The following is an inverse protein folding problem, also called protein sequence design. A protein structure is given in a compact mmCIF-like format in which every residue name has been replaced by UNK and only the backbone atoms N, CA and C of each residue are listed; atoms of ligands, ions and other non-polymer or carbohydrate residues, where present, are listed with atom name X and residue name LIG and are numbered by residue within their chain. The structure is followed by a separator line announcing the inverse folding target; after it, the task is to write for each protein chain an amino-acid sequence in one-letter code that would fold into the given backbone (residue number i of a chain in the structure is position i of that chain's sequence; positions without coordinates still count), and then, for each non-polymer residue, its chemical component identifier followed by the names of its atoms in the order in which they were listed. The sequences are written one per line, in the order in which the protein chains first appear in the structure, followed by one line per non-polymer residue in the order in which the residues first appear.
data_IF_622973814740
#
_entry.id   IF_622973814740
#
_cell.length_a   1.000
_cell.length_b   1.000
_cell.length_c   1.000
_cell.angle_alpha   90.00
_cell.angle_beta   90.00
_cell.angle_gamma   90.00
#
_symmetry.space_group_name_H-M   'P 1'
#
loop_
_entity.id
_entity.type
_entity.pdbx_description
1 polymer ?
#
# COMPACT_ATOMS: atom_id res chain seq x y z
N UNK A 1 39.85 -31.49 -27.87
CA UNK A 1 39.31 -30.21 -27.62
C UNK A 1 40.23 -30.52 -26.25
N UNK A 2 41.13 -29.57 -26.06
CA UNK A 2 41.88 -29.82 -24.73
C UNK A 2 41.06 -29.35 -23.64
N UNK A 3 40.52 -29.54 -22.66
CA UNK A 3 40.08 -29.09 -21.21
C UNK A 3 40.81 -28.22 -20.28
N UNK A 4 41.76 -27.03 -21.37
CA UNK A 4 42.14 -26.55 -20.73
C UNK A 4 41.58 -25.22 -20.38
N UNK A 5 41.52 -24.41 -19.95
CA UNK A 5 40.97 -23.00 -20.12
C UNK A 5 42.42 -21.96 -19.59
N UNK A 6 42.57 -21.22 -20.17
CA UNK A 6 43.82 -20.24 -19.94
C UNK A 6 42.92 -18.49 -19.27
N UNK A 7 43.35 -18.17 -18.47
CA UNK A 7 42.98 -16.86 -17.88
C UNK A 7 44.29 -15.76 -18.27
N UNK A 8 43.82 -14.91 -19.32
CA UNK A 8 45.11 -13.65 -18.83
C UNK A 8 44.65 -12.61 -18.36
N UNK A 9 45.14 -12.28 -17.04
CA UNK A 9 45.06 -11.23 -16.08
C UNK A 9 45.87 -10.27 -16.84
N UNK A 10 45.32 -8.88 -18.06
CA UNK A 10 46.49 -7.98 -17.75
C UNK A 10 45.74 -6.69 -17.03
N UNK A 11 46.40 -6.57 -16.41
CA UNK A 11 46.58 -5.40 -15.24
C UNK A 11 47.10 -4.41 -15.61
N UNK A 12 47.28 -3.18 -14.75
CA UNK A 12 47.65 -1.90 -15.31
C UNK A 12 49.00 -2.07 -15.63
N UNK A 13 49.82 -2.88 -14.54
CA UNK A 13 51.17 -2.57 -14.78
C UNK A 13 52.04 -4.66 -14.70
N UNK A 14 50.48 -5.26 -14.81
CA UNK A 14 51.47 -6.49 -14.73
C UNK A 14 50.68 -7.15 -15.48
N UNK A 15 50.94 -8.69 -16.03
CA UNK A 15 50.79 -10.11 -16.90
C UNK A 15 50.31 -11.21 -15.52
N UNK A 16 49.40 -11.46 -15.33
CA UNK A 16 49.46 -12.92 -15.01
C UNK A 16 48.83 -13.69 -15.21
N UNK A 17 49.39 -14.83 -15.57
CA UNK A 17 48.50 -15.69 -16.36
C UNK A 17 48.21 -17.35 -15.53
N UNK A 18 46.97 -17.58 -15.46
CA UNK A 18 46.37 -18.43 -14.64
C UNK A 18 45.76 -19.53 -15.65
N UNK A 19 46.12 -20.86 -15.78
CA UNK A 19 45.76 -22.30 -16.38
C UNK A 19 44.70 -22.97 -15.20
N UNK A 20 43.86 -23.83 -15.84
CA UNK A 20 43.03 -24.38 -15.39
C UNK A 20 43.18 -26.00 -15.89
N UNK A 21 42.65 -27.00 -15.78
CA UNK A 21 42.29 -28.06 -16.44
C UNK A 21 41.27 -28.54 -15.81
N UNK A 22 39.74 -28.57 -16.71
CA UNK A 22 38.47 -28.69 -15.92
C UNK A 22 37.43 -27.19 -15.24
N UNK A 23 38.78 -26.29 -15.23
CA UNK A 23 38.03 -25.23 -14.44
C UNK A 23 37.90 -25.45 -13.00
N UNK A 24 38.20 -26.15 -12.22
CA UNK A 24 37.86 -26.57 -10.65
C UNK A 24 39.27 -26.34 -10.27
N UNK A 25 40.43 -26.50 -10.54
CA UNK A 25 41.61 -25.97 -9.72
C UNK A 25 42.28 -24.84 -10.65
N UNK A 26 42.79 -23.60 -10.14
CA UNK A 26 43.49 -22.84 -11.04
C UNK A 26 44.87 -22.80 -10.50
N UNK A 27 45.94 -22.58 -11.32
CA UNK A 27 47.01 -22.85 -11.03
C UNK A 27 48.13 -21.24 -12.14
N UNK A 28 48.77 -20.64 -11.21
CA UNK A 28 49.45 -19.57 -11.95
C UNK A 28 50.51 -20.36 -12.86
N UNK A 29 50.50 -19.90 -14.45
CA UNK A 29 52.00 -20.27 -14.83
C UNK A 29 53.09 -19.53 -15.12
N UNK A 30 54.43 -19.77 -14.52
CA UNK A 30 55.28 -18.77 -14.73
C UNK A 30 55.79 -18.49 -15.62
N UNK A 31 55.91 -17.06 -15.56
CA UNK A 31 56.33 -16.54 -17.00
C UNK A 31 57.93 -15.70 -16.62
N UNK A 32 58.99 -16.22 -17.65
CA UNK A 32 60.33 -16.06 -17.06
C UNK A 32 60.97 -16.31 -15.87
N UNK A 33 59.71 -17.38 -14.83
CA UNK A 33 60.26 -17.92 -13.80
C UNK A 33 59.71 -16.81 -12.82
N UNK A 34 58.96 -16.06 -13.13
CA UNK A 34 58.24 -15.23 -12.28
C UNK A 34 56.60 -15.28 -12.40
N UNK A 35 56.31 -15.36 -11.24
CA UNK A 35 54.46 -15.68 -11.27
C UNK A 35 53.74 -14.43 -11.66
N UNK A 36 54.46 -13.55 -11.74
CA UNK A 36 53.86 -11.67 -12.13
C UNK A 36 54.99 -11.43 -13.56
N UNK A 37 54.40 -11.07 -14.68
CA UNK A 37 55.15 -10.78 -15.32
C UNK A 37 55.16 -8.98 -15.41
N UNK A 38 55.95 -8.30 -15.26
CA UNK A 38 55.90 -6.76 -15.30
C UNK A 38 56.30 -6.18 -16.87
N UNK A 39 55.19 -5.40 -17.53
CA UNK A 39 54.88 -4.85 -18.73
C UNK A 39 55.60 -4.27 -19.42
N UNK A 40 56.38 -3.11 -18.23
CA UNK A 40 56.32 -1.93 -18.22
C UNK A 40 56.12 -1.34 -19.49
N UNK A 41 54.77 -1.51 -20.15
CA UNK A 41 54.41 -0.54 -21.29
C UNK A 41 54.62 -0.95 -22.53
N UNK A 42 55.26 -2.14 -22.39
CA UNK A 42 55.81 -2.24 -23.85
C UNK A 42 55.31 -3.38 -24.08
N UNK A 43 54.11 -3.10 -25.63
CA UNK A 43 53.22 -4.12 -26.10
C UNK A 43 53.91 -5.39 -26.63
N UNK A 44 54.99 -5.10 -27.15
CA UNK A 44 55.35 -6.54 -27.95
C UNK A 44 55.83 -7.14 -26.74
N UNK A 45 55.51 -7.17 -25.82
CA UNK A 45 56.15 -8.25 -24.77
C UNK A 45 55.11 -9.64 -24.56
N UNK A 46 53.79 -8.78 -25.17
CA UNK A 46 52.61 -9.90 -25.07
C UNK A 46 52.81 -10.94 -25.81
N UNK A 47 53.45 -10.83 -27.00
CA UNK A 47 53.97 -11.84 -28.05
C UNK A 47 55.01 -12.85 -27.78
N UNK A 48 56.05 -12.27 -26.54
CA UNK A 48 56.87 -13.42 -25.88
C UNK A 48 55.84 -14.15 -25.01
N UNK A 49 55.62 -13.13 -24.66
CA UNK A 49 54.08 -13.98 -23.15
C UNK A 49 53.51 -15.38 -23.59
N UNK A 50 52.82 -14.60 -24.80
CA UNK A 50 52.16 -16.05 -25.60
C UNK A 50 52.82 -17.29 -26.25
N UNK A 51 53.99 -16.81 -26.72
CA UNK A 51 55.50 -17.55 -27.67
C UNK A 51 56.06 -18.76 -25.93
N UNK A 52 55.89 -18.03 -25.37
CA UNK A 52 57.06 -18.60 -24.07
C UNK A 52 55.70 -19.58 -23.18
N UNK A 53 54.14 -19.10 -23.30
CA UNK A 53 52.92 -20.14 -22.30
C UNK A 53 52.48 -21.32 -23.63
N UNK A 54 52.85 -20.81 -24.89
CA UNK A 54 52.73 -22.02 -25.84
C UNK A 54 53.93 -23.31 -25.71
N UNK A 55 55.16 -22.50 -25.32
CA UNK A 55 56.29 -23.38 -25.38
C UNK A 55 56.55 -24.34 -23.83
N UNK A 56 55.88 -23.96 -22.60
CA UNK A 56 55.59 -24.44 -21.40
C UNK A 56 54.16 -24.91 -20.99
N UNK A 57 53.11 -25.12 -22.26
CA UNK A 57 52.38 -26.10 -22.08
C UNK A 57 52.45 -26.98 -23.32
N UNK A 58 53.42 -26.83 -23.77
CA UNK A 58 53.85 -28.12 -25.16
C UNK A 58 52.56 -28.57 -26.01
N UNK A 59 51.72 -27.32 -26.48
CA UNK A 59 50.80 -27.84 -27.21
C UNK A 59 50.94 -27.75 -28.81
N UNK A 60 50.60 -29.07 -29.21
CA UNK A 60 51.14 -28.89 -30.93
C UNK A 60 51.03 -28.07 -31.68
N UNK A 61 49.55 -27.67 -31.03
CA UNK A 61 48.45 -27.04 -31.77
C UNK A 61 48.45 -25.44 -31.93
N UNK A 62 49.75 -25.25 -31.13
CA UNK A 62 49.98 -23.05 -31.56
C UNK A 62 48.85 -23.00 -30.42
N UNK A 63 48.03 -22.76 -29.42
CA UNK A 63 46.73 -22.47 -28.42
C UNK A 63 45.75 -22.60 -29.17
N UNK A 64 45.08 -22.91 -30.92
CA UNK A 64 44.39 -22.99 -31.07
C UNK A 64 42.70 -23.43 -31.22
N UNK A 65 43.10 -24.79 -30.02
CA UNK A 65 42.07 -25.75 -29.45
C UNK A 65 41.91 -25.01 -27.73
N UNK A 66 42.32 -24.09 -27.51
CA UNK A 66 41.79 -23.83 -26.27
C UNK A 66 41.39 -23.03 -26.10
N UNK A 67 40.44 -22.86 -24.50
CA UNK A 67 39.65 -21.64 -24.04
C UNK A 67 41.22 -20.93 -23.58
N UNK A 68 40.41 -19.08 -24.32
CA UNK A 68 41.13 -18.20 -23.75
C UNK A 68 40.15 -16.93 -23.36
N UNK A 69 40.73 -16.98 -22.06
CA UNK A 69 39.74 -15.15 -21.26
C UNK A 69 40.69 -14.44 -21.03
N UNK A 70 40.69 -13.53 -21.56
CA UNK A 70 40.92 -12.57 -21.20
C UNK A 70 40.46 -11.58 -20.24
N UNK A 71 41.17 -11.25 -18.99
CA UNK A 71 40.93 -10.06 -18.23
C UNK A 71 41.50 -8.78 -18.28
N UNK A 72 40.86 -7.67 -18.70
CA UNK A 72 41.54 -6.61 -18.91
C UNK A 72 41.26 -5.57 -17.96
N UNK A 73 42.33 -4.42 -17.62
CA UNK A 73 42.19 -3.50 -17.01
C UNK A 73 41.75 -2.15 -18.16
N UNK A 74 42.55 -2.27 -18.75
CA UNK A 74 43.25 -1.12 -19.54
C UNK A 74 42.80 -1.51 -21.33
N UNK A 75 41.99 -1.28 -22.01
CA UNK A 75 41.83 -1.60 -23.61
C UNK A 75 43.10 -1.17 -24.67
N UNK A 76 43.93 -0.80 -24.14
CA UNK A 76 45.16 -0.22 -25.08
C UNK A 76 45.89 -1.39 -25.47
N UNK A 77 45.99 -2.62 -24.56
CA UNK A 77 46.89 -3.73 -24.12
C UNK A 77 45.41 -4.74 -25.50
N UNK A 78 44.15 -4.97 -24.88
CA UNK A 78 43.44 -5.85 -25.62
C UNK A 78 43.40 -6.17 -27.31
N UNK A 79 43.36 -4.78 -27.89
CA UNK A 79 43.56 -4.99 -29.31
C UNK A 79 44.69 -5.81 -29.86
N UNK A 80 46.22 -5.51 -29.07
CA UNK A 80 47.33 -6.31 -29.65
C UNK A 80 47.46 -7.96 -28.79
N UNK A 81 46.44 -8.16 -27.81
CA UNK A 81 46.63 -9.59 -27.58
C UNK A 81 45.79 -10.29 -27.83
N UNK A 82 44.14 -10.03 -28.67
CA UNK A 82 43.63 -10.31 -30.03
C UNK A 82 44.14 -10.73 -31.04
N UNK A 83 44.69 -9.89 -31.47
CA UNK A 83 45.60 -10.02 -32.77
C UNK A 83 46.35 -11.26 -32.80
N UNK A 84 47.22 -11.04 -31.67
CA UNK A 84 48.71 -12.32 -31.43
C UNK A 84 47.91 -13.59 -31.09
N UNK A 85 46.87 -13.40 -30.28
CA UNK A 85 45.79 -14.68 -30.23
C UNK A 85 45.20 -15.38 -31.81
N UNK A 86 44.63 -14.26 -32.47
CA UNK A 86 43.84 -14.68 -33.99
C UNK A 86 45.70 -15.05 -34.55
N UNK A 87 46.66 -14.55 -34.56
CA UNK A 87 47.99 -14.97 -35.74
C UNK A 87 48.33 -16.63 -34.42
N UNK A 88 47.78 -16.80 -33.48
CA UNK A 88 48.03 -18.13 -32.79
C UNK A 88 46.52 -19.16 -33.47
N UNK A 89 45.52 -18.44 -34.17
CA UNK A 89 44.23 -19.11 -35.12
C UNK A 89 43.03 -19.56 -33.54
N UNK A 90 43.89 -18.91 -32.56
CA UNK A 90 42.34 -19.22 -31.24
C UNK A 90 41.17 -19.02 -31.99
N UNK A 91 39.99 -19.71 -31.58
CA UNK A 91 38.86 -19.15 -32.11
C UNK A 91 38.10 -19.60 -30.79
N UNK A 92 38.66 -19.36 -29.84
CA UNK A 92 37.40 -19.71 -28.53
C UNK A 92 38.43 -17.94 -27.18
N UNK A 93 38.26 -17.14 -28.20
CA UNK A 93 38.03 -16.21 -26.77
C UNK A 93 37.43 -15.54 -26.36
N UNK A 94 37.28 -15.16 -25.33
CA UNK A 94 36.21 -14.38 -24.68
C UNK A 94 37.12 -13.16 -23.83
N UNK A 95 36.83 -12.32 -23.80
CA UNK A 95 36.93 -10.57 -22.94
C UNK A 95 35.92 -10.43 -21.96
N UNK A 96 36.82 -10.19 -21.36
CA UNK A 96 35.83 -9.65 -19.93
C UNK A 96 36.53 -8.03 -18.97
N UNK A 97 36.19 -7.24 -18.62
CA UNK A 97 36.87 -6.64 -17.85
C UNK A 97 36.73 -6.97 -16.39
N UNK A 98 38.31 -6.80 -16.05
CA UNK A 98 38.62 -6.81 -14.94
C UNK A 98 38.04 -6.38 -13.32
N UNK A 99 37.36 -5.02 -13.79
CA UNK A 99 37.01 -4.10 -12.46
C UNK A 99 35.46 -4.46 -12.34
N UNK A 100 34.63 -5.11 -13.51
CA UNK A 100 33.62 -4.88 -13.77
C UNK A 100 33.05 -6.31 -13.01
N UNK A 101 34.01 -7.75 -12.98
CA UNK A 101 33.66 -9.18 -12.34
C UNK A 101 34.23 -8.75 -11.05
N UNK A 102 35.18 -7.94 -10.49
CA UNK A 102 35.43 -8.04 -9.22
C UNK A 102 34.46 -6.74 -8.08
N UNK A 103 33.78 -6.09 -8.85
CA UNK A 103 32.31 -5.27 -8.34
C UNK A 103 31.11 -6.40 -8.57
N UNK A 104 30.93 -7.04 -9.52
CA UNK A 104 30.08 -8.48 -9.49
C UNK A 104 30.37 -9.15 -8.02
N UNK A 105 31.34 -9.99 -7.85
CA UNK A 105 32.18 -10.57 -6.69
C UNK A 105 31.40 -10.21 -5.47
N UNK A 106 31.89 -8.79 -5.45
CA UNK A 106 31.97 -7.91 -4.11
C UNK A 106 30.68 -7.66 -3.93
N UNK A 107 29.63 -7.45 -4.72
CA UNK A 107 28.47 -7.15 -4.60
C UNK A 107 27.03 -8.60 -4.52
N UNK A 108 28.02 -9.57 -5.02
CA UNK A 108 27.33 -11.08 -5.10
C UNK A 108 27.60 -12.14 -3.62
N UNK A 109 28.41 -11.42 -2.90
CA UNK A 109 29.20 -12.47 -2.17
C UNK A 109 29.55 -11.24 -0.91
N UNK A 110 29.01 -9.90 -0.30
CA UNK A 110 28.55 -9.03 0.20
C UNK A 110 29.84 -8.88 0.84
N UNK A 111 31.37 -8.67 0.27
CA UNK A 111 32.46 -8.79 0.65
C UNK A 111 33.06 -7.13 0.47
N UNK A 112 33.79 -6.64 1.58
CA UNK A 112 34.82 -5.27 0.67
C UNK A 112 35.61 -5.89 -0.30
N UNK A 113 35.67 -4.49 -1.24
CA UNK A 113 36.57 -4.63 -2.00
C UNK A 113 38.31 -5.07 -1.03
N UNK A 114 38.72 -5.48 -1.50
CA UNK A 114 40.22 -6.15 -0.95
C UNK A 114 41.49 -4.43 -1.76
N UNK A 115 41.82 -3.69 -0.75
CA UNK A 115 43.15 -3.00 -1.36
C UNK A 115 44.15 -3.60 -2.14
N UNK A 116 44.20 -4.57 -1.58
CA UNK A 116 45.78 -5.44 -2.78
C UNK A 116 44.56 -6.81 -2.93
N UNK A 117 44.58 -6.66 -4.36
CA UNK A 117 43.88 -8.21 -5.25
C UNK A 117 45.03 -9.12 -5.33
N UNK A 118 45.37 -9.69 -4.02
CA UNK A 118 46.34 -11.29 -4.00
C UNK A 118 45.98 -12.07 -5.05
N UNK A 119 47.54 -12.58 -6.06
CA UNK A 119 46.64 -13.83 -6.65
C UNK A 119 45.95 -15.09 -6.29
N UNK A 120 45.90 -15.13 -5.03
CA UNK A 120 44.89 -15.94 -4.31
C UNK A 120 43.54 -16.01 -4.43
N UNK A 121 43.61 -14.75 -3.98
CA UNK A 121 41.73 -13.99 -4.07
C UNK A 121 41.19 -14.07 -5.49
N UNK A 122 42.04 -13.79 -6.25
CA UNK A 122 41.59 -13.47 -8.22
C UNK A 122 41.08 -15.23 -8.13
N UNK A 123 42.57 -15.95 -7.99
CA UNK A 123 41.92 -17.39 -8.49
C UNK A 123 40.89 -18.44 -7.99
N UNK A 124 40.44 -17.64 -6.44
CA UNK A 124 39.22 -18.25 -5.66
C UNK A 124 38.08 -17.54 -5.96
N UNK A 125 38.17 -15.98 -6.24
CA UNK A 125 36.85 -15.61 -6.52
C UNK A 125 36.49 -14.76 -7.76
N UNK A 126 37.52 -14.59 -8.92
CA UNK A 126 37.42 -13.95 -10.16
C UNK A 126 37.19 -15.29 -11.12
N UNK A 127 38.46 -15.89 -11.19
CA UNK A 127 38.82 -17.01 -12.36
C UNK A 127 37.09 -18.00 -12.04
N UNK A 128 36.81 -18.69 -11.20
CA UNK A 128 35.24 -19.39 -11.11
C UNK A 128 34.35 -18.26 -12.12
N UNK A 129 34.25 -17.25 -11.98
CA UNK A 129 32.89 -16.15 -12.76
C UNK A 129 33.41 -16.33 -14.33
N UNK A 130 34.43 -16.40 -14.97
CA UNK A 130 34.66 -16.20 -16.18
C UNK A 130 34.20 -17.84 -17.04
N UNK A 131 33.41 -19.13 -15.84
CA UNK A 131 33.05 -19.86 -16.89
C UNK A 131 31.23 -19.82 -17.02
N UNK A 132 31.21 -19.33 -17.98
CA UNK A 132 29.80 -19.33 -18.08
C UNK A 132 28.81 -20.62 -18.18
N UNK A 133 29.33 -21.30 -17.85
CA UNK A 133 28.29 -22.80 -18.00
C UNK A 133 28.28 -23.33 -16.15
N UNK A 134 29.40 -23.13 -15.97
CA UNK A 134 28.81 -22.63 -14.01
C UNK A 134 28.11 -21.62 -13.73
N UNK A 135 27.99 -20.68 -14.19
CA UNK A 135 26.94 -19.80 -13.23
C UNK A 135 25.83 -19.99 -14.12
N UNK A 136 25.48 -21.10 -15.16
CA UNK A 136 24.29 -21.14 -15.75
C UNK A 136 23.77 -21.83 -14.84
N UNK A 137 24.60 -23.19 -14.19
CA UNK A 137 24.26 -23.73 -13.34
C UNK A 137 24.04 -23.83 -11.84
N UNK A 138 24.37 -22.40 -12.17
CA UNK A 138 24.26 -21.72 -10.33
C UNK A 138 22.92 -21.19 -10.55
N UNK A 139 22.24 -20.46 -11.68
CA UNK A 139 21.16 -19.84 -11.90
C UNK A 139 20.28 -21.28 -12.16
N UNK A 140 20.69 -21.73 -12.62
CA UNK A 140 19.38 -23.16 -12.50
C UNK A 140 19.23 -23.69 -11.14
N UNK A 141 20.07 -23.85 -10.28
CA UNK A 141 19.81 -23.90 -9.03
C UNK A 141 19.26 -22.51 -8.15
N UNK A 142 19.36 -21.79 -8.06
CA UNK A 142 18.72 -20.09 -7.60
C UNK A 142 17.04 -20.74 -8.26
N UNK A 143 16.93 -20.68 -9.42
CA UNK A 143 15.42 -20.93 -10.16
C UNK A 143 14.57 -21.99 -9.51
N UNK A 144 15.68 -23.30 -9.35
CA UNK A 144 14.64 -23.91 -8.78
C UNK A 144 14.41 -24.01 -7.07
N UNK A 145 15.28 -23.49 -6.19
CA UNK A 145 14.97 -22.82 -4.80
C UNK A 145 14.04 -21.90 -4.93
N UNK A 146 13.82 -20.73 -6.00
CA UNK A 146 12.90 -19.91 -6.12
C UNK A 146 11.57 -20.81 -6.22
N UNK A 147 11.39 -21.48 -6.94
CA UNK A 147 10.15 -22.61 -7.26
C UNK A 147 9.81 -23.33 -6.77
N UNK A 148 10.83 -23.85 -5.76
CA UNK A 148 9.94 -24.86 -4.86
C UNK A 148 10.02 -24.04 -3.40
N UNK A 149 10.20 -22.36 -3.09
CA UNK A 149 9.85 -21.41 -2.22
C UNK A 149 8.47 -21.08 -2.83
N UNK A 150 8.11 -21.00 -3.75
CA UNK A 150 6.95 -20.62 -4.23
C UNK A 150 6.06 -21.72 -3.86
N UNK A 151 6.35 -22.53 -3.78
CA UNK A 151 5.49 -23.98 -3.77
C UNK A 151 4.98 -24.27 -2.26
N UNK A 152 6.00 -23.71 -1.72
CA UNK A 152 5.96 -24.60 0.25
C UNK A 152 4.94 -23.03 0.44
N UNK A 153 5.20 -21.65 -0.45
CA UNK A 153 3.95 -20.46 0.58
C UNK A 153 2.59 -20.57 -0.26
N UNK A 154 2.49 -21.45 -1.45
CA UNK A 154 0.66 -21.37 -1.48
C UNK A 154 0.15 -22.36 -0.71
N UNK A 155 0.25 -23.51 -0.01
CA UNK A 155 -0.61 -23.55 1.10
C UNK A 155 -0.36 -22.73 1.99
N UNK A 156 0.27 -22.33 2.71
CA UNK A 156 0.33 -21.60 3.85
C UNK A 156 -0.60 -20.41 3.80
N UNK A 157 -0.74 -19.57 1.95
CA UNK A 157 -1.78 -18.56 1.88
C UNK A 157 -3.29 -19.20 1.94
N UNK A 158 -3.71 -20.30 1.25
CA UNK A 158 -4.61 -20.64 1.26
C UNK A 158 -5.26 -21.09 2.89
N UNK A 159 -4.55 -21.11 3.56
CA UNK A 159 -4.40 -21.50 5.07
C UNK A 159 -4.95 -20.09 6.00
N UNK A 160 -3.98 -19.19 5.57
CA UNK A 160 -4.40 -17.61 5.67
C UNK A 160 -5.95 -17.13 5.07
N UNK A 161 -6.38 -17.32 4.05
CA UNK A 161 -7.26 -17.25 3.26
C UNK A 161 -8.64 -17.44 3.99
N UNK A 162 -8.72 -18.51 4.11
CA UNK A 162 -9.88 -19.34 4.66
C UNK A 162 -9.89 -19.03 6.16
N UNK A 163 -8.96 -19.12 6.90
CA UNK A 163 -8.61 -18.05 8.53
C UNK A 163 -9.43 -16.66 8.35
N UNK A 164 -9.16 -15.94 7.70
CA UNK A 164 -9.64 -14.47 7.29
C UNK A 164 -10.87 -14.20 7.06
N UNK A 165 -11.24 -15.34 6.08
CA UNK A 165 -12.73 -15.41 5.59
C UNK A 165 -14.09 -15.90 7.00
N UNK A 166 -13.41 -16.70 7.67
CA UNK A 166 -14.42 -17.50 8.74
C UNK A 166 -14.33 -15.82 9.79
N UNK A 167 -13.43 -15.33 9.92
CA UNK A 167 -12.69 -14.11 10.76
C UNK A 167 -14.19 -13.28 10.35
N UNK A 168 -13.50 -12.93 9.49
CA UNK A 168 -14.63 -11.71 8.56
C UNK A 168 -16.43 -11.79 8.94
N UNK A 169 -17.06 -13.64 8.59
CA UNK A 169 -17.72 -14.08 8.99
C UNK A 169 -18.23 -13.82 10.11
N UNK A 170 -17.11 -14.18 11.26
CA UNK A 170 -18.14 -13.91 12.75
C UNK A 170 -17.77 -12.59 13.06
N UNK A 171 -17.50 -11.82 12.47
CA UNK A 171 -17.07 -10.03 12.78
C UNK A 171 -18.32 -9.38 12.25
N UNK A 172 -19.10 -9.78 10.63
CA UNK A 172 -20.36 -9.38 10.55
C UNK A 172 -21.31 -10.26 11.40
N UNK A 173 -21.33 -10.97 11.82
CA UNK A 173 -22.19 -11.73 12.59
C UNK A 173 -22.61 -10.95 14.24
N UNK A 174 -21.51 -10.25 14.20
CA UNK A 174 -21.14 -9.61 15.33
C UNK A 174 -21.52 -8.15 15.74
N UNK A 175 -21.46 -7.34 14.20
CA UNK A 175 -21.84 -6.35 13.89
C UNK A 175 -23.32 -6.29 13.56
N UNK A 176 -23.81 -7.54 13.35
CA UNK A 176 -25.31 -7.83 13.18
C UNK A 176 -26.40 -7.67 13.88
N UNK A 177 -25.40 -8.79 15.15
CA UNK A 177 -26.23 -8.66 16.21
C UNK A 177 -26.45 -7.16 17.36
N UNK A 178 -25.28 -6.35 17.20
CA UNK A 178 -25.02 -5.47 17.55
C UNK A 178 -26.28 -3.98 17.24
N UNK A 179 -26.46 -4.24 15.84
CA UNK A 179 -27.48 -3.07 15.09
C UNK A 179 -28.74 -3.80 15.44
N UNK A 180 -28.89 -4.87 15.76
CA UNK A 180 -30.22 -5.32 15.65
C UNK A 180 -30.58 -4.90 17.26
N UNK A 181 -29.52 -5.25 18.58
CA UNK A 181 -30.00 -4.28 19.62
C UNK A 181 -29.74 -3.15 19.98
N UNK A 182 -29.43 -2.35 19.09
CA UNK A 182 -29.36 -0.85 19.06
C UNK A 182 -31.02 -0.67 18.48
N UNK A 183 -31.18 -1.27 17.58
CA UNK A 183 -32.72 -0.79 17.09
C UNK A 183 -33.49 -1.03 17.90
N UNK A 184 -33.68 -1.99 18.45
CA UNK A 184 -34.41 -2.46 19.54
C UNK A 184 -34.50 -1.27 20.41
N UNK A 185 -33.18 -0.79 21.51
CA UNK A 185 -33.06 0.13 22.26
C UNK A 185 -33.54 1.55 21.80
N UNK A 186 -33.05 2.13 20.15
CA UNK A 186 -33.38 3.49 19.61
C UNK A 186 -35.14 3.30 20.12
N UNK A 187 -36.13 1.86 19.82
CA UNK A 187 -37.32 1.69 19.68
C UNK A 187 -38.01 1.97 21.27
N UNK A 188 -37.29 0.95 21.95
CA UNK A 188 -37.46 1.56 23.33
C UNK A 188 -37.53 2.87 24.23
N UNK A 189 -36.43 3.41 23.60
CA UNK A 189 -36.45 4.84 24.25
C UNK A 189 -36.92 5.94 23.45
N UNK A 190 -37.81 5.43 21.81
CA UNK A 190 -38.97 6.22 21.29
C UNK A 190 -40.13 6.43 21.93
N UNK A 191 -40.15 5.10 22.51
CA UNK A 191 -41.86 4.47 22.84
C UNK A 191 -41.68 5.58 24.71
N UNK A 192 -40.58 5.08 25.46
CA UNK A 192 -40.37 5.88 25.97
C UNK A 192 -40.61 7.85 26.05
N UNK A 193 -40.15 7.95 24.75
CA UNK A 193 -40.10 9.72 24.80
C UNK A 193 -41.56 10.24 24.27
N UNK A 194 -41.97 9.58 23.77
CA UNK A 194 -43.72 9.45 23.26
C UNK A 194 -44.61 9.73 24.50
N UNK A 195 -44.51 9.05 25.77
CA UNK A 195 -44.51 9.39 27.35
C UNK A 195 -44.32 10.51 27.67
N UNK A 196 -43.16 10.55 27.83
CA UNK A 196 -42.61 12.28 28.40
C UNK A 196 -42.71 13.44 28.03
N UNK A 197 -43.14 13.69 26.08
CA UNK A 197 -42.82 14.59 25.44
C UNK A 197 -44.52 15.17 25.72
N UNK A 198 -45.46 15.41 26.48
CA UNK A 198 -46.70 16.05 26.85
C UNK A 198 -46.27 17.80 26.43
N UNK A 199 -46.89 18.16 25.38
CA UNK A 199 -46.49 19.01 25.45
C UNK A 199 -46.57 20.42 26.99
N UNK A 200 -46.09 21.55 27.24
CA UNK A 200 -46.43 22.29 28.66
C UNK A 200 -48.15 22.38 28.30
N UNK A 201 -49.02 22.65 29.33
CA UNK A 201 -50.43 22.16 28.52
C UNK A 201 -51.00 23.73 29.01
N UNK A 202 -50.28 24.44 29.89
CA UNK A 202 -50.54 25.85 30.62
C UNK A 202 -50.24 26.97 29.10
N UNK A 203 -48.44 26.50 28.67
CA UNK A 203 -48.54 27.02 27.27
C UNK A 203 -49.57 26.93 26.22
N UNK A 204 -49.87 25.86 25.87
CA UNK A 204 -50.73 25.45 24.78
C UNK A 204 -52.07 26.01 25.35
N UNK A 205 -52.66 26.38 26.28
CA UNK A 205 -54.04 26.80 26.60
C UNK A 205 -53.85 28.67 26.20
N UNK A 206 -52.42 29.17 26.87
CA UNK A 206 -52.27 30.40 26.78
C UNK A 206 -52.50 30.75 24.93
N UNK A 207 -51.66 29.91 24.74
CA UNK A 207 -51.73 30.28 23.03
C UNK A 207 -52.62 30.48 21.79
N UNK A 208 -53.74 29.00 22.20
CA UNK A 208 -54.59 28.44 21.43
C UNK A 208 -55.85 29.90 20.98
N UNK A 209 -56.10 30.80 21.95
CA UNK A 209 -56.82 32.24 21.56
C UNK A 209 -56.63 33.14 20.91
N UNK A 210 -55.46 33.19 21.21
CA UNK A 210 -54.55 34.30 20.22
C UNK A 210 -53.99 33.36 18.50
N UNK A 211 -53.94 32.23 18.75
CA UNK A 211 -53.95 31.81 17.38
C UNK A 211 -55.47 31.67 16.71
N UNK A 212 -56.30 30.96 17.03
CA UNK A 212 -57.40 30.96 16.51
C UNK A 212 -58.67 32.10 16.75
N UNK A 213 -59.29 32.65 16.02
CA UNK A 213 -60.29 33.66 16.13
C UNK A 213 -61.35 32.53 16.93
N UNK A 214 -62.05 33.49 17.98
CA UNK A 214 -63.00 33.07 18.96
C UNK A 214 -63.08 31.52 19.13
N UNK A 215 -61.79 30.98 19.42
CA UNK A 215 -61.54 29.62 19.56
C UNK A 215 -62.91 28.83 20.70
N UNK A 216 -62.17 29.67 21.61
CA UNK A 216 -63.55 29.17 23.15
C UNK A 216 -65.08 29.28 22.75
N UNK A 217 -65.51 29.93 21.27
CA UNK A 217 -66.90 30.32 21.06
C UNK A 217 -67.02 28.88 19.84
N UNK A 218 -66.12 28.44 19.44
CA UNK A 218 -66.38 27.13 18.61
C UNK A 218 -65.49 25.98 19.06
N UNK A 219 -64.63 25.50 19.85
CA UNK A 219 -64.50 24.71 20.82
C UNK A 219 -64.72 24.79 22.20
N UNK A 220 -65.64 23.53 22.76
CA UNK A 220 -66.22 23.69 24.07
C UNK A 220 -64.55 23.21 24.82
N UNK A 221 -64.34 23.49 26.16
CA UNK A 221 -63.55 22.94 27.58
C UNK A 221 -63.50 21.49 27.15
N UNK A 222 -64.31 20.90 27.54
CA UNK A 222 -64.65 19.28 27.73
C UNK A 222 -64.16 18.57 26.53
N UNK A 223 -64.42 19.47 24.74
CA UNK A 223 -64.09 18.66 23.89
C UNK A 223 -62.48 18.83 23.55
N UNK A 224 -62.10 20.02 24.30
CA UNK A 224 -60.40 20.17 24.15
C UNK A 224 -60.07 18.75 25.03
N UNK A 225 -60.68 18.91 26.19
CA UNK A 225 -59.68 17.79 27.71
C UNK A 225 -59.78 16.32 26.63
N UNK A 226 -60.95 15.90 25.49
CA UNK A 226 -61.04 14.78 25.13
C UNK A 226 -59.72 14.53 24.18
N UNK A 227 -59.75 15.58 23.46
CA UNK A 227 -58.28 15.31 22.48
C UNK A 227 -57.12 15.89 23.07
N UNK A 228 -57.19 16.67 23.84
CA UNK A 228 -55.84 16.53 24.76
C UNK A 228 -55.22 15.63 25.69
N UNK A 229 -56.11 14.44 25.69
CA UNK A 229 -56.22 13.40 26.47
C UNK A 229 -56.17 13.92 28.39
N UNK A 230 -56.75 15.14 28.38
CA UNK A 230 -56.86 15.56 29.98
C UNK A 230 -57.87 14.74 31.01
N UNK A 231 -57.60 15.19 32.15
CA UNK A 231 -58.17 14.81 33.50
C UNK A 231 -59.49 15.81 34.12
N UNK A 232 -59.07 16.89 33.76
CA UNK A 232 -59.61 18.18 34.23
C UNK A 232 -59.66 19.13 33.39
N UNK A 233 -61.29 19.57 33.49
CA UNK A 233 -61.74 20.75 32.46
C UNK A 233 -61.52 22.24 32.70
N UNK A 234 -60.51 23.05 31.28
CA UNK A 234 -59.75 24.41 31.62
C UNK A 234 -61.40 24.90 32.12
N UNK A 235 -61.37 26.15 33.43
CA UNK A 235 -62.47 26.84 33.69
C UNK A 235 -62.38 28.01 32.87
N UNK A 236 -62.00 28.04 32.09
CA UNK A 236 -63.08 29.49 31.27
C UNK A 236 -63.59 30.56 31.31
N UNK A 237 -63.18 31.54 31.67
CA UNK A 237 -64.58 32.47 31.92
C UNK A 237 -65.22 33.07 31.12
N UNK A 238 -66.80 32.91 31.25
CA UNK A 238 -67.79 33.16 30.59
C UNK A 238 -68.18 34.76 30.99
N UNK A 239 -68.36 36.13 30.01
CA UNK A 239 -68.32 35.68 28.45
C UNK A 239 -66.78 35.87 28.49
N UNK A 240 -66.07 34.99 27.33
CA UNK A 240 -64.32 35.15 27.09
C UNK A 240 -64.60 36.20 26.06
N UNK A 241 -63.52 36.95 25.94
CA UNK A 241 -63.48 38.58 25.33
C UNK A 241 -61.81 38.05 24.32
N UNK A 242 -62.82 37.97 23.15
CA UNK A 242 -61.22 37.59 22.31
C UNK A 242 -59.97 38.48 22.25
N UNK A 243 -58.61 38.34 22.12
CA UNK A 243 -57.66 38.88 22.35
C UNK A 243 -57.44 39.69 21.55
N UNK A 244 -57.42 41.43 21.96
CA UNK A 244 -57.01 42.19 20.87
C UNK A 244 -55.67 42.44 20.15
N UNK A 245 -56.02 43.05 18.70
CA UNK A 245 -54.26 42.86 18.03
C UNK A 245 -53.20 43.24 18.68
N UNK A 246 -52.95 43.54 19.35
CA UNK A 246 -51.63 44.40 20.36
C UNK A 246 -51.19 43.01 21.46
N UNK A 247 -52.28 42.66 21.82
CA UNK A 247 -52.33 41.13 22.70
C UNK A 247 -51.96 39.82 22.18
N UNK A 248 -51.95 40.10 20.47
CA UNK A 248 -52.01 38.78 19.79
C UNK A 248 -50.64 39.24 19.09
N UNK A 249 -50.03 40.15 18.74
CA UNK A 249 -48.48 40.31 18.57
C UNK A 249 -47.17 40.21 19.57
N UNK A 250 -47.84 40.41 21.05
CA UNK A 250 -47.19 40.15 21.70
C UNK A 250 -47.34 38.29 22.54
N UNK A 251 -48.20 37.65 22.34
CA UNK A 251 -48.21 36.32 22.44
C UNK A 251 -47.22 35.54 21.16
N UNK A 252 -47.23 36.61 19.98
CA UNK A 252 -46.11 35.93 18.68
C UNK A 252 -44.64 35.81 19.09
N UNK A 253 -44.85 37.36 19.68
CA UNK A 253 -43.65 37.80 20.41
C UNK A 253 -43.02 36.32 21.70
N UNK A 254 -43.88 35.85 22.08
CA UNK A 254 -43.62 34.74 23.42
C UNK A 254 -43.60 33.73 22.48
N UNK A 255 -44.41 33.18 21.74
CA UNK A 255 -44.36 31.95 20.78
C UNK A 255 -42.96 32.03 19.84
N UNK A 256 -42.64 33.18 19.43
CA UNK A 256 -41.25 32.64 19.05
C UNK A 256 -40.00 32.78 19.41
N UNK A 257 -40.38 33.06 20.59
CA UNK A 257 -38.95 32.81 21.88
C UNK A 257 -39.19 31.51 22.52
N UNK A 258 -39.96 30.59 22.76
CA UNK A 258 -40.45 29.39 22.37
C UNK A 258 -39.57 28.26 22.13
N UNK A 259 -38.64 27.72 22.53
CA UNK A 259 -38.14 25.96 21.90
C UNK A 259 -38.17 25.61 21.08
N UNK A 260 -37.35 25.44 19.78
CA UNK A 260 -38.37 24.77 18.27
C UNK A 260 -38.91 23.73 18.31
N UNK A 261 -38.70 22.57 19.64
CA UNK A 261 -39.02 21.74 19.89
C UNK A 261 -40.31 21.72 20.40
N UNK A 262 -40.50 22.35 21.25
CA UNK A 262 -41.88 23.34 21.86
C UNK A 262 -42.71 24.30 20.85
N UNK A 263 -42.84 24.55 20.02
CA UNK A 263 -42.79 25.00 18.93
C UNK A 263 -43.37 24.26 17.70
N UNK A 264 -42.65 22.93 17.17
CA UNK A 264 -43.64 22.30 16.25
C UNK A 264 -44.29 21.40 17.17
N UNK A 265 -44.27 21.39 18.81
CA UNK A 265 -45.47 20.29 18.91
C UNK A 265 -46.96 21.22 19.21
N UNK A 266 -46.89 22.92 19.06
CA UNK A 266 -48.06 23.35 19.50
C UNK A 266 -48.27 23.35 17.88
N UNK A 267 -46.83 24.11 16.53
CA UNK A 267 -48.04 23.70 15.45
C UNK A 267 -48.68 22.27 14.99
N UNK A 268 -48.00 21.24 15.53
CA UNK A 268 -48.28 20.00 14.82
C UNK A 268 -49.72 19.60 15.32
N UNK A 269 -50.49 20.44 16.68
CA UNK A 269 -51.52 19.97 17.68
C UNK A 269 -52.67 21.49 16.92
N UNK A 270 -51.86 22.14 16.34
CA UNK A 270 -53.15 23.46 16.14
C UNK A 270 -53.27 22.92 14.31
N UNK A 271 -52.35 22.12 14.08
CA UNK A 271 -52.95 21.51 11.99
C UNK A 271 -53.74 20.54 12.91
N UNK A 272 -54.20 19.72 13.82
CA UNK A 272 -54.66 18.47 13.57
C UNK A 272 -56.03 19.22 14.33
N UNK A 273 -56.19 20.46 15.18
CA UNK A 273 -57.39 21.15 15.45
C UNK A 273 -58.29 21.90 14.27
N UNK A 274 -57.91 22.06 13.27
CA UNK A 274 -57.95 22.79 12.55
C UNK A 274 -58.61 21.78 11.27
N UNK A 275 -57.89 20.70 11.39
CA UNK A 275 -58.47 19.28 10.55
C UNK A 275 -60.39 19.07 11.36
N UNK A 276 -60.15 19.23 12.39
CA UNK A 276 -61.29 18.80 13.22
C UNK A 276 -62.09 19.61 13.39
N UNK A 277 -61.65 21.02 13.40
CA UNK A 277 -62.94 21.97 13.63
C UNK A 277 -62.66 23.10 12.82
N UNK A 278 -63.43 23.52 12.03
CA UNK A 278 -63.62 25.08 11.09
C UNK A 278 -63.10 25.98 11.62
N UNK A 279 -61.80 26.09 12.21
CA UNK A 279 -61.46 27.47 13.07
C UNK A 279 -60.49 28.38 11.78
N UNK A 280 -60.85 29.64 12.39
CA UNK A 280 -59.77 30.42 11.58
C UNK A 280 -58.94 30.93 12.37
N UNK A 281 -57.94 31.45 11.76
CA UNK A 281 -56.09 32.03 11.88
C UNK A 281 -56.20 33.36 12.06
N UNK A 282 -55.88 33.90 13.49
CA UNK A 282 -55.23 35.40 12.89
C UNK A 282 -54.51 35.64 12.35
N UNK A 283 -54.29 36.31 11.32
CA UNK A 283 -53.34 36.98 10.38
C UNK A 283 -52.50 36.78 10.98
N UNK A 284 -51.70 37.12 11.90
CA UNK A 284 -50.61 37.60 12.52
C UNK A 284 -49.63 36.11 12.38
N UNK A 285 -50.65 35.23 12.41
CA UNK A 285 -50.15 33.87 13.17
C UNK A 285 -50.12 32.55 12.06
N UNK A 286 -51.03 32.73 10.55
CA UNK A 286 -50.90 32.42 9.36
C UNK A 286 -49.43 32.47 8.78
N UNK A 287 -48.59 33.15 8.83
CA UNK A 287 -47.37 32.52 8.36
C UNK A 287 -46.06 31.58 8.77
N UNK A 288 -46.54 31.58 10.62
CA UNK A 288 -45.90 30.47 11.22
C UNK A 288 -46.29 29.64 11.13
N UNK A 289 -47.74 29.23 11.46
CA UNK A 289 -48.51 27.54 10.98
C UNK A 289 -48.46 26.91 9.96
N UNK A 290 -48.32 27.90 8.48
CA UNK A 290 -48.32 27.90 7.45
C UNK A 290 -49.54 28.23 6.93
N UNK A 291 -49.53 28.78 5.89
CA UNK A 291 -50.64 29.05 4.93
C UNK A 291 -51.15 27.87 4.68
N UNK A 292 -52.71 27.11 5.16
CA UNK A 292 -52.87 26.34 5.00
C UNK A 292 -53.31 26.38 3.56
N UNK A 293 -52.37 25.98 2.86
CA UNK A 293 -52.91 25.13 1.28
C UNK A 293 -52.17 23.94 1.28
#
# INVERSE_FOLDING_TARGET
MSNTTLNFCLLENEIQVYKSQNQIDWSIVPIKGEDTFIHHNDQSNIKIVLDEINQYLNFSDELASVEVNILYTNSAWLSETITELHAFKNSYIQVFNFYSLVDYACNSLNVTKPDILSSIWIGQRILPLTNLQNSWKEYQKLLEAVYLQEQLKQPQQQEDHSQIEVDFANKLAELQRERQKLQIELKQIQQQLVSVQRPNLENLLSFLPSIFKNFWNTVRPDELVNIVGLLDVPQVPSPYHNPGLPAIRTKKRQFLILEESERQKIIGFCRQLKQQYDLQLHLEFQPIIGALD
#
